data_IF_727573620229
#
_entry.id   IF_727573620229
#
_cell.length_a   1.000
_cell.length_b   1.000
_cell.length_c   1.000
_cell.angle_alpha   90.00
_cell.angle_beta   90.00
_cell.angle_gamma   90.00
#
_symmetry.space_group_name_H-M   'P 1'
#
loop_
_entity.id
_entity.type
_entity.pdbx_description
1 polymer ?
#
# COMPACT_ATOMS: atom_id res chain seq x y z
N UNK A 1 11.28 17.28 -51.46
CA UNK A 1 11.66 17.13 -50.39
C UNK A 1 11.50 16.90 -48.85
N UNK A 2 10.70 15.64 -48.12
CA UNK A 2 10.42 16.04 -46.88
C UNK A 2 10.36 17.23 -46.21
N UNK A 3 8.73 16.68 -45.76
CA UNK A 3 8.27 17.55 -44.71
C UNK A 3 8.66 17.09 -43.60
N UNK A 4 10.00 17.02 -42.70
CA UNK A 4 10.67 16.72 -41.43
C UNK A 4 10.06 17.36 -40.35
N UNK A 5 10.02 18.59 -40.31
CA UNK A 5 9.55 19.42 -39.21
C UNK A 5 8.78 19.18 -38.50
N UNK A 6 7.53 18.63 -39.70
CA UNK A 6 5.91 18.21 -39.15
C UNK A 6 5.68 17.40 -38.44
N UNK A 7 6.86 16.22 -38.75
CA UNK A 7 6.54 14.71 -37.90
C UNK A 7 7.70 14.71 -37.34
N UNK A 8 8.55 15.38 -36.66
CA UNK A 8 9.54 15.45 -35.57
C UNK A 8 8.61 16.45 -34.76
N UNK A 9 7.76 17.01 -34.87
CA UNK A 9 6.41 17.99 -33.84
C UNK A 9 5.63 17.01 -33.34
N UNK A 10 5.14 16.23 -34.37
CA UNK A 10 4.51 15.43 -33.67
C UNK A 10 4.87 14.18 -32.79
N UNK A 11 6.02 13.65 -33.60
CA UNK A 11 6.94 12.79 -32.44
C UNK A 11 7.06 13.51 -31.12
N UNK A 12 7.95 14.52 -31.05
CA UNK A 12 8.09 15.26 -30.23
C UNK A 12 6.56 15.56 -28.81
N UNK A 13 5.71 16.23 -29.72
CA UNK A 13 4.14 16.10 -28.70
C UNK A 13 3.95 14.98 -27.95
N UNK A 14 3.94 13.62 -29.31
CA UNK A 14 3.56 12.44 -28.28
C UNK A 14 4.43 11.73 -27.12
N UNK A 15 5.78 12.21 -27.10
CA UNK A 15 6.54 12.04 -26.18
C UNK A 15 6.28 12.74 -25.25
N UNK A 16 6.36 14.20 -25.30
CA UNK A 16 6.30 14.66 -24.11
C UNK A 16 4.32 14.86 -23.37
N UNK A 17 3.38 14.13 -23.98
CA UNK A 17 2.26 13.77 -23.18
C UNK A 17 2.27 12.69 -22.93
N UNK A 18 2.99 12.12 -23.25
CA UNK A 18 3.43 10.51 -22.47
C UNK A 18 4.04 10.60 -21.05
N UNK A 19 4.83 11.30 -21.19
CA UNK A 19 5.95 11.55 -19.72
C UNK A 19 5.13 12.36 -18.78
N UNK A 20 4.21 13.35 -19.45
CA UNK A 20 3.33 14.02 -18.32
C UNK A 20 1.95 13.29 -17.66
N UNK A 21 1.99 12.29 -18.28
CA UNK A 21 1.07 11.29 -18.18
C UNK A 21 1.24 10.44 -17.33
N UNK A 22 2.63 10.00 -16.95
CA UNK A 22 3.71 9.03 -15.83
C UNK A 22 3.40 9.50 -14.83
N UNK A 23 4.11 10.96 -14.95
CA UNK A 23 3.95 12.26 -13.87
C UNK A 23 3.37 12.27 -13.08
N UNK A 24 1.66 12.64 -13.65
CA UNK A 24 0.55 13.08 -13.10
C UNK A 24 0.26 11.80 -12.44
N UNK A 25 0.73 10.36 -12.65
CA UNK A 25 -0.32 9.32 -12.27
C UNK A 25 0.85 9.04 -11.14
N UNK A 26 1.79 8.82 -11.10
CA UNK A 26 2.62 8.84 -9.83
C UNK A 26 2.11 9.67 -8.82
N UNK A 27 1.99 11.16 -9.33
CA UNK A 27 1.70 11.86 -7.98
C UNK A 27 0.45 11.81 -7.46
N UNK A 28 -1.16 10.94 -8.69
CA UNK A 28 -1.91 10.61 -8.08
C UNK A 28 -1.94 9.00 -7.08
N UNK A 29 -0.87 8.15 -7.65
CA UNK A 29 -0.58 6.96 -6.65
C UNK A 29 0.25 7.80 -5.44
N UNK A 30 -1.05 8.51 -4.30
CA UNK A 30 -0.53 8.93 -3.23
C UNK A 30 0.38 7.55 -2.02
N UNK A 31 1.47 7.77 -1.80
CA UNK A 31 2.23 6.97 -0.96
C UNK A 31 1.55 6.73 -0.35
N UNK A 32 0.76 5.86 0.12
CA UNK A 32 0.63 5.50 1.92
C UNK A 32 2.06 5.50 2.80
N UNK A 33 1.87 6.47 3.12
CA UNK A 33 2.88 6.56 4.23
C UNK A 33 2.79 5.67 5.98
N UNK A 34 3.05 4.90 5.98
CA UNK A 34 3.02 3.59 6.76
C UNK A 34 2.81 4.21 7.90
N UNK A 35 4.25 5.12 8.29
CA UNK A 35 4.09 5.99 9.76
C UNK A 35 3.15 6.90 10.29
N UNK A 36 1.89 7.15 9.53
CA UNK A 36 0.64 7.63 9.85
C UNK A 36 0.01 6.89 10.42
N UNK A 37 -0.21 5.72 10.17
CA UNK A 37 -0.85 4.85 10.68
C UNK A 37 -0.69 4.24 12.32
N UNK A 38 -2.11 4.57 12.98
CA UNK A 38 -2.11 3.91 14.19
C UNK A 38 -1.26 2.84 14.40
N UNK A 39 -0.52 2.54 15.07
CA UNK A 39 0.07 1.59 15.56
C UNK A 39 -0.89 0.59 16.50
N UNK A 40 -1.39 -1.09 16.15
CA UNK A 40 -2.51 -1.33 16.84
C UNK A 40 -1.76 -1.46 18.38
N UNK A 41 -2.42 -1.82 19.58
CA UNK A 41 -2.33 -1.65 20.50
C UNK A 41 -1.83 -3.28 20.87
N UNK A 42 -0.63 -3.83 20.29
CA UNK A 42 -0.70 -5.01 20.45
C UNK A 42 -0.46 -5.56 22.10
N UNK A 43 0.04 -4.80 22.53
CA UNK A 43 0.11 -5.40 24.16
C UNK A 43 -1.16 -5.54 24.66
N UNK A 44 -2.59 -5.23 23.93
CA UNK A 44 -3.90 -5.65 24.59
C UNK A 44 -3.77 -7.47 24.68
N UNK A 45 -3.52 -7.94 23.41
CA UNK A 45 -3.52 -9.08 22.73
C UNK A 45 -2.59 -10.43 23.14
N UNK A 46 -1.29 -9.90 23.92
CA UNK A 46 -0.54 -10.82 24.40
C UNK A 46 -0.62 -11.50 25.44
N UNK A 47 -1.39 -12.82 25.89
CA UNK A 47 -1.12 -13.29 27.30
C UNK A 47 -0.01 -12.76 28.06
N UNK A 48 -1.00 -12.40 29.42
CA UNK A 48 0.23 -11.93 29.93
C UNK A 48 0.66 -13.66 30.64
N UNK A 49 -0.05 -14.40 30.89
CA UNK A 49 0.06 -16.05 30.76
C UNK A 49 0.77 -16.85 29.84
N UNK A 50 1.84 -17.71 29.96
CA UNK A 50 2.04 -18.24 28.89
C UNK A 50 1.37 -19.46 28.81
N UNK A 51 -0.11 -19.66 29.63
CA UNK A 51 -0.93 -20.90 29.59
C UNK A 51 -2.53 -19.93 28.95
N UNK A 52 -2.10 -18.86 29.01
CA UNK A 52 -3.40 -18.22 27.86
C UNK A 52 -3.76 -17.86 26.77
N UNK A 53 -4.52 -18.68 26.24
CA UNK A 53 -4.93 -18.48 24.93
C UNK A 53 -5.39 -18.00 24.30
N UNK A 54 -4.76 -16.80 23.72
CA UNK A 54 -5.27 -15.95 23.29
C UNK A 54 -6.78 -15.87 21.85
N UNK A 55 -7.82 -15.61 22.93
CA UNK A 55 -8.89 -15.81 22.31
C UNK A 55 -9.55 -14.45 21.45
N UNK A 56 -9.19 -14.18 20.32
CA UNK A 56 -9.70 -13.37 19.27
C UNK A 56 -11.10 -13.49 19.23
N UNK A 57 -11.69 -12.31 19.23
CA UNK A 57 -13.17 -12.07 18.51
C UNK A 57 -13.07 -12.52 17.07
N UNK A 58 -14.53 -13.31 16.32
CA UNK A 58 -14.66 -13.48 15.02
C UNK A 58 -15.26 -12.06 14.68
N UNK A 59 -14.87 -10.94 14.43
CA UNK A 59 -14.74 -10.10 14.13
C UNK A 59 -13.95 -9.73 12.53
N UNK A 60 -14.52 -9.37 11.54
CA UNK A 60 -13.60 -9.13 10.36
C UNK A 60 -13.50 -7.89 9.86
N UNK A 61 -11.91 -7.24 9.86
CA UNK A 61 -11.38 -5.86 10.36
C UNK A 61 -9.94 -6.26 9.76
N UNK A 62 -9.79 -6.47 8.45
CA UNK A 62 -8.62 -6.88 7.93
C UNK A 62 -7.51 -6.02 7.85
N UNK A 63 -6.37 -6.85 7.98
CA UNK A 63 -4.73 -5.73 8.43
C UNK A 63 -4.15 -6.99 7.38
N UNK A 64 -3.28 -5.60 6.80
CA UNK A 64 -2.39 -6.13 5.27
C UNK A 64 -1.09 -6.13 6.07
N UNK A 65 -0.22 -6.54 6.47
CA UNK A 65 0.88 -6.95 7.00
C UNK A 65 2.21 -6.84 6.02
N UNK A 66 3.01 -6.47 6.58
CA UNK A 66 4.41 -6.20 5.56
C UNK A 66 5.19 -7.78 5.18
N UNK A 67 4.83 -8.47 5.92
CA UNK A 67 5.21 -9.70 5.73
C UNK A 67 4.50 -10.28 4.34
N UNK A 68 3.52 -10.00 3.63
CA UNK A 68 2.32 -10.21 2.84
C UNK A 68 1.65 -10.98 2.92
N UNK A 69 1.19 -10.87 4.24
CA UNK A 69 -0.26 -11.67 4.55
C UNK A 69 -1.31 -10.41 5.25
N UNK A 70 -2.66 -11.29 5.07
CA UNK A 70 -3.32 -10.42 5.01
C UNK A 70 -4.39 -11.04 6.82
N UNK A 71 -4.43 -10.72 7.56
CA UNK A 71 -4.90 -11.05 9.05
C UNK A 71 -6.71 -10.70 8.91
N UNK A 72 -7.18 -11.58 9.87
CA UNK A 72 -8.74 -10.84 9.66
C UNK A 72 -9.07 -9.74 10.44
N UNK A 73 -8.70 -9.58 11.66
CA UNK A 73 -8.20 -8.81 12.55
C UNK A 73 -7.38 -8.30 13.10
N UNK A 74 -7.09 -7.39 13.63
CA UNK A 74 -5.58 -7.26 14.52
C UNK A 74 -5.21 -8.16 15.81
N UNK A 75 -6.38 -8.62 16.50
CA UNK A 75 -5.74 -9.35 17.24
C UNK A 75 -5.08 -10.63 16.59
N UNK A 76 -5.51 -11.16 15.54
CA UNK A 76 -5.25 -12.76 14.82
C UNK A 76 -3.63 -11.98 14.29
N UNK A 77 -3.30 -10.54 13.76
CA UNK A 77 -2.27 -10.03 13.35
C UNK A 77 -1.10 -9.79 14.53
N UNK A 78 -1.44 -9.58 15.75
CA UNK A 78 -0.74 -9.38 16.90
C UNK A 78 -0.14 -10.99 17.76
N UNK A 79 -0.90 -12.04 17.59
CA UNK A 79 -0.51 -13.31 18.23
C UNK A 79 0.05 -14.19 17.26
N UNK A 80 0.19 -14.10 15.91
CA UNK A 80 1.17 -14.90 14.92
C UNK A 80 2.27 -14.42 15.18
N UNK A 81 3.53 -15.13 15.14
CA UNK A 81 4.30 -15.23 15.90
C UNK A 81 5.58 -15.08 14.42
#
# INVERSE_FOLDING_TARGET
>A
MRSNGSSLYRITFFLVLSTLAHTAFSAIVRERNGSRWPKPPYKLYYPIDPDYEANCPDVVAYVCATNGFTYKNECFFCIDR
#
